data_IF_120499523493
#
_entry.id   IF_120499523493
#
_cell.length_a   1.000
_cell.length_b   1.000
_cell.length_c   1.000
_cell.angle_alpha   90.00
_cell.angle_beta   90.00
_cell.angle_gamma   90.00
#
_symmetry.space_group_name_H-M   'P 1'
#
loop_
_entity.id
_entity.type
_entity.pdbx_description
1 polymer ?
#
# COMPACT_ATOMS: atom_id res chain seq x y z
N UNK A 1 28.35 19.47 12.76
CA UNK A 1 27.62 18.10 13.60
C UNK A 1 25.88 18.79 13.24
N UNK A 2 25.76 17.23 12.37
CA UNK A 2 24.13 16.94 12.86
C UNK A 2 23.16 16.04 11.44
N UNK A 3 24.54 15.16 11.00
CA UNK A 3 24.40 14.33 10.18
C UNK A 3 23.89 12.68 10.50
N UNK A 4 24.19 12.36 11.94
CA UNK A 4 24.22 11.46 12.18
C UNK A 4 22.21 11.39 13.29
N UNK A 5 21.91 12.17 13.19
CA UNK A 5 20.47 12.22 13.55
C UNK A 5 19.14 12.20 12.45
N UNK A 6 19.79 11.88 11.42
CA UNK A 6 18.92 11.47 10.44
C UNK A 6 19.01 9.92 10.09
N UNK A 7 20.23 9.48 10.44
CA UNK A 7 20.46 8.11 10.11
C UNK A 7 19.95 7.32 11.20
N UNK A 8 19.79 7.58 12.39
CA UNK A 8 18.75 6.83 13.03
C UNK A 8 17.46 7.08 13.05
N UNK A 9 16.77 8.15 12.36
CA UNK A 9 15.18 7.76 11.73
C UNK A 9 15.10 6.84 10.94
N UNK A 10 15.65 7.00 9.85
CA UNK A 10 15.75 5.81 8.97
C UNK A 10 15.32 4.23 9.98
N UNK A 11 16.26 4.06 10.72
CA UNK A 11 16.04 3.03 11.31
C UNK A 11 14.69 3.25 12.65
N UNK A 12 14.06 3.94 12.41
CA UNK A 12 12.70 4.45 13.02
C UNK A 12 11.48 3.13 12.58
N UNK A 13 11.56 1.66 12.53
CA UNK A 13 10.79 1.13 11.85
C UNK A 13 9.17 0.76 12.30
N UNK A 14 9.14 1.80 12.75
CA UNK A 14 7.80 2.05 13.38
C UNK A 14 6.22 1.73 12.36
N UNK A 15 6.27 0.38 11.72
CA UNK A 15 5.59 0.05 10.72
C UNK A 15 3.94 0.31 11.53
N UNK A 16 3.13 0.86 10.30
CA UNK A 16 1.32 0.61 10.85
C UNK A 16 1.01 -0.71 11.26
N UNK A 17 0.60 0.11 12.25
CA UNK A 17 -0.16 -1.39 13.56
C UNK A 17 -1.60 -1.05 13.23
N UNK A 18 -2.08 -1.38 12.10
CA UNK A 18 -3.51 -1.23 11.94
C UNK A 18 -3.63 -2.99 12.54
N UNK A 19 -4.60 -2.74 13.38
CA UNK A 19 -5.63 -4.62 13.18
C UNK A 19 -6.41 -4.86 12.10
N UNK A 20 -6.65 -6.29 11.84
CA UNK A 20 -7.05 -6.76 10.84
C UNK A 20 -8.80 -6.12 10.27
N UNK A 21 -9.08 -5.95 11.57
CA UNK A 21 -10.21 -5.13 11.46
C UNK A 21 -10.57 -3.64 11.24
N UNK A 22 -9.69 -2.71 11.42
CA UNK A 22 -8.92 -1.39 10.79
C UNK A 22 -8.88 -1.65 9.59
N UNK A 23 -7.93 -2.97 8.87
CA UNK A 23 -7.67 -2.94 7.80
C UNK A 23 -8.94 -3.30 7.02
N UNK A 24 -10.02 -4.16 7.50
CA UNK A 24 -10.95 -4.62 6.85
C UNK A 24 -11.97 -3.42 6.61
N UNK A 25 -12.07 -2.80 7.57
CA UNK A 25 -13.06 -1.32 7.10
C UNK A 25 -12.30 -0.33 6.36
N UNK A 26 -11.05 -0.32 6.84
CA UNK A 26 -10.24 1.01 5.36
C UNK A 26 -10.48 0.27 3.73
N UNK A 27 -10.30 -1.01 4.00
CA UNK A 27 -10.56 -1.80 2.60
C UNK A 27 -11.69 -1.93 1.91
N UNK A 28 -13.38 -1.81 2.58
CA UNK A 28 -14.59 -1.65 2.26
C UNK A 28 -14.35 -0.28 2.34
N UNK A 29 -14.57 0.15 3.01
CA UNK A 29 -14.25 2.29 2.85
C UNK A 29 -14.21 2.62 1.48
N UNK A 30 -12.47 2.09 1.16
CA UNK A 30 -12.05 2.67 -0.07
C UNK A 30 -12.28 2.03 -1.45
N UNK A 31 -12.03 0.77 -0.79
CA UNK A 31 -12.05 0.00 -2.59
C UNK A 31 -13.20 -0.84 -2.54
N UNK A 32 -13.98 -1.08 -1.20
CA UNK A 32 -15.54 -1.98 -1.09
C UNK A 32 -14.98 -3.47 -1.44
N UNK A 33 -13.84 -3.59 -1.15
CA UNK A 33 -13.22 -5.19 -0.79
C UNK A 33 -13.52 -5.37 0.19
N UNK A 34 -13.87 -6.65 0.49
CA UNK A 34 -14.33 -7.24 1.74
C UNK A 34 -13.75 -8.79 1.41
N UNK A 35 -13.87 -9.63 2.43
CA UNK A 35 -12.81 -10.67 2.83
C UNK A 35 -12.15 -11.25 3.90
N UNK A 36 -11.26 -12.50 3.38
CA UNK A 36 -10.44 -13.37 4.59
C UNK A 36 -9.20 -12.43 4.91
N UNK A 37 -8.76 -11.97 5.74
CA UNK A 37 -7.74 -10.97 5.93
C UNK A 37 -6.36 -11.66 6.69
N UNK A 38 -5.08 -12.05 6.04
CA UNK A 38 -4.18 -12.37 7.03
C UNK A 38 -2.64 -11.28 7.13
N UNK A 39 -2.18 -10.90 8.07
CA UNK A 39 -0.97 -10.27 7.91
C UNK A 39 0.35 -10.93 7.18
N UNK A 40 1.08 -10.54 6.34
CA UNK A 40 2.10 -11.17 5.56
C UNK A 40 3.21 -10.36 6.03
N UNK A 41 4.13 -10.74 6.57
CA UNK A 41 5.37 -10.10 6.74
C UNK A 41 5.97 -9.16 5.98
N UNK A 42 6.44 -7.66 6.50
CA UNK A 42 6.51 -7.34 6.03
C UNK A 42 8.14 -5.77 6.99
N UNK A 43 8.56 -4.80 6.12
CA UNK A 43 9.87 -4.26 7.03
C UNK A 43 9.16 -2.76 7.38
N UNK A 44 8.65 -2.26 6.52
CA UNK A 44 8.36 -0.79 6.17
C UNK A 44 7.00 -0.38 6.65
N UNK A 45 6.15 -1.14 5.29
CA UNK A 45 4.77 -0.80 5.42
C UNK A 45 4.14 -1.57 6.28
N UNK A 46 2.77 -2.00 6.71
CA UNK A 46 1.75 -2.59 6.86
C UNK A 46 0.93 -3.49 5.36
N UNK A 47 1.60 -5.11 5.24
CA UNK A 47 1.10 -5.70 4.12
C UNK A 47 -0.23 -6.89 5.05
N UNK A 48 -1.81 -6.96 3.92
CA UNK A 48 -2.44 -8.10 4.32
C UNK A 48 -2.65 -8.80 2.78
N UNK A 49 -2.45 -10.14 2.97
CA UNK A 49 -3.27 -10.94 2.11
C UNK A 49 -4.81 -11.11 2.27
N UNK A 50 -5.41 -10.00 1.22
CA UNK A 50 -7.06 -10.71 0.65
C UNK A 50 -7.23 -11.62 0.49
N UNK A 51 -8.60 -12.73 0.75
CA UNK A 51 -9.12 -13.23 -0.25
C UNK A 51 -10.67 -12.99 -0.02
N UNK A 52 -11.36 -12.81 -1.16
CA UNK A 52 -12.72 -12.59 -0.92
C UNK A 52 -13.45 -13.72 -1.18
N UNK A 53 -14.98 -13.76 -0.98
CA UNK A 53 -15.93 -14.85 -1.03
C UNK A 53 -16.16 -15.49 -2.39
N UNK A 54 -15.58 -14.76 -3.49
CA UNK A 54 -15.66 -15.18 -4.62
C UNK A 54 -14.30 -16.03 -5.48
N UNK A 55 -13.21 -16.06 -3.84
CA UNK A 55 -12.05 -16.58 -4.48
C UNK A 55 -10.61 -15.96 -4.85
N UNK A 56 -11.13 -14.60 -5.51
CA UNK A 56 -10.13 -13.40 -5.55
C UNK A 56 -8.99 -13.48 -4.64
N UNK A 57 -8.20 -12.78 -4.65
CA UNK A 57 -6.88 -12.58 -3.83
C UNK A 57 -6.29 -11.27 -4.40
N UNK A 58 -6.03 -10.93 -2.94
CA UNK A 58 -5.50 -9.00 -3.28
C UNK A 58 -3.66 -9.06 -1.89
N UNK A 59 -3.15 -8.16 -2.24
CA UNK A 59 -2.13 -7.58 -1.15
C UNK A 59 -3.13 -6.19 -1.09
N UNK A 60 -3.41 -5.95 -0.07
CA UNK A 60 -3.58 -4.74 0.71
C UNK A 60 -2.57 -4.02 1.38
N UNK A 61 -2.04 -2.89 0.89
CA UNK A 61 -0.98 -2.54 1.80
C UNK A 61 -1.21 -1.10 2.45
N UNK A 62 -0.60 -1.07 3.29
CA UNK A 62 -0.92 0.31 4.18
C UNK A 62 0.59 1.17 4.10
N UNK A 63 0.64 1.81 3.53
CA UNK A 63 2.14 2.41 4.02
C UNK A 63 2.78 3.25 4.69
N UNK A 64 3.91 2.94 5.40
CA UNK A 64 4.08 4.18 6.19
C UNK A 64 3.98 5.29 6.46
N UNK A 65 4.04 5.77 7.91
CA UNK A 65 3.53 7.30 7.57
C UNK A 65 4.72 8.16 7.11
N UNK A 66 5.85 7.63 7.48
CA UNK A 66 7.62 8.32 6.97
C UNK A 66 8.12 7.83 5.57
N UNK A 67 6.88 6.82 5.11
CA UNK A 67 7.11 6.58 3.49
C UNK A 67 6.98 7.90 2.42
N UNK A 68 8.03 8.32 1.86
CA UNK A 68 8.50 10.01 0.61
C UNK A 68 6.96 9.19 0.03
N UNK A 69 5.98 10.43 -0.35
CA UNK A 69 5.25 9.69 -0.96
C UNK A 69 5.38 9.85 -2.49
N UNK A 70 6.47 10.16 -2.79
CA UNK A 70 7.15 9.94 -4.36
C UNK A 70 7.40 8.80 -4.59
N UNK A 71 8.03 8.41 -3.65
CA UNK A 71 8.22 6.79 -3.68
C UNK A 71 7.03 5.75 -3.72
N UNK A 72 6.08 6.34 -3.10
CA UNK A 72 4.44 5.52 -3.36
C UNK A 72 3.96 5.65 -4.61
N UNK A 73 3.90 7.25 -5.25
CA UNK A 73 3.72 7.22 -6.09
C UNK A 73 4.48 6.83 -7.30
N UNK A 74 5.71 6.85 -7.59
CA UNK A 74 6.74 6.45 -8.68
C UNK A 74 5.54 4.78 -8.41
N UNK A 75 6.33 4.22 -7.76
CA UNK A 75 5.73 2.59 -7.49
C UNK A 75 4.38 2.20 -8.40
N UNK A 76 3.36 3.07 -7.64
CA UNK A 76 2.19 3.00 -8.50
C UNK A 76 2.15 3.29 -10.09
N UNK A 77 3.07 4.69 -10.07
CA UNK A 77 2.88 4.54 -11.94
C UNK A 77 3.79 3.88 -12.50
N UNK A 78 4.40 3.32 -12.07
CA UNK A 78 5.49 1.90 -12.41
C UNK A 78 4.62 0.84 -12.89
N UNK A 79 4.02 0.41 -11.84
CA UNK A 79 2.65 -0.41 -12.25
C UNK A 79 1.68 -0.14 -13.71
N UNK A 80 1.02 1.39 -13.57
CA UNK A 80 -0.06 1.52 -14.22
C UNK A 80 0.78 1.77 -16.13
N UNK A 81 1.82 1.96 -15.90
CA UNK A 81 2.72 1.91 -17.27
C UNK A 81 2.93 0.58 -17.96
N UNK A 82 3.38 -0.41 -16.84
CA UNK A 82 3.36 -1.60 -17.22
C UNK A 82 1.90 -2.24 -17.54
N UNK A 83 1.05 -1.83 -17.01
CA UNK A 83 0.15 -2.52 -17.59
C UNK A 83 -0.21 -2.01 -18.91
N UNK A 84 -0.38 -0.75 -19.41
CA UNK A 84 -0.40 0.10 -20.58
C UNK A 84 0.84 -0.90 -21.43
N UNK A 85 1.84 -1.00 -21.28
CA UNK A 85 2.56 -0.95 -21.90
C UNK A 85 2.81 -2.74 -22.25
N UNK A 86 2.91 -3.67 -21.35
CA UNK A 86 2.05 -4.90 -21.85
C UNK A 86 1.46 -5.38 -20.27
N UNK A 87 0.04 -6.04 -20.76
CA UNK A 87 -0.97 -6.58 -19.59
C UNK A 87 -0.70 -8.37 -19.22
N UNK A 88 0.53 -8.68 -19.68
CA UNK A 88 0.92 -10.22 -19.87
C UNK A 88 1.68 -10.68 -18.93
N UNK A 89 2.74 -9.08 -18.51
CA UNK A 89 3.67 -9.02 -17.31
C UNK A 89 2.85 -10.17 -15.91
N UNK A 90 3.40 -10.94 -15.59
CA UNK A 90 2.95 -11.17 -13.87
C UNK A 90 3.20 -10.37 -12.97
N UNK A 91 3.54 -9.42 -13.39
CA UNK A 91 3.56 -8.04 -12.13
C UNK A 91 2.10 -8.23 -11.21
N UNK A 92 1.82 -7.59 -10.11
CA UNK A 92 0.81 -6.83 -9.80
C UNK A 92 -0.36 -5.68 -10.68
N UNK A 93 -1.29 -5.72 -10.59
CA UNK A 93 -2.04 -4.86 -11.17
C UNK A 93 -3.46 -4.02 -9.96
N UNK A 94 -3.51 -2.79 -10.04
CA UNK A 94 -3.76 -1.42 -9.31
C UNK A 94 -5.34 -1.82 -9.36
N UNK A 95 -5.72 -2.07 -8.23
CA UNK A 95 -7.17 -2.04 -7.94
C UNK A 95 -7.61 -0.09 -7.76
N UNK A 96 -8.23 0.33 -8.69
CA UNK A 96 -8.69 1.80 -8.26
C UNK A 96 -9.76 1.61 -7.36
N UNK A 97 -9.28 2.77 -6.03
CA UNK A 97 -9.98 3.02 -5.27
C UNK A 97 -11.77 3.72 -5.58
N UNK A 98 -13.14 3.28 -4.89
CA UNK A 98 -14.15 3.63 -5.20
C UNK A 98 -14.61 4.69 -4.43
N UNK A 99 -13.87 5.42 -3.74
CA UNK A 99 -13.78 6.50 -2.83
C UNK A 99 -11.98 7.53 -2.37
N UNK A 100 -12.20 8.46 -2.73
CA UNK A 100 -11.13 9.32 -2.09
C UNK A 100 -9.62 9.07 -2.49
N UNK A 101 -9.75 8.15 -3.30
CA UNK A 101 -8.30 7.58 -4.28
C UNK A 101 -7.81 8.29 -5.71
N UNK A 102 -8.19 9.61 -5.31
CA UNK A 102 -7.56 10.43 -6.23
C UNK A 102 -5.74 10.29 -5.45
N UNK A 103 -4.83 10.31 -6.10
CA UNK A 103 -3.65 10.46 -6.05
C UNK A 103 -3.37 11.87 -5.58
N UNK A 104 -3.18 11.92 -4.65
CA UNK A 104 -2.95 13.46 -4.20
C UNK A 104 -1.54 13.80 -4.41
N UNK A 105 -0.76 14.67 -4.97
CA UNK A 105 0.46 14.73 -5.25
C UNK A 105 0.19 16.05 -3.82
N UNK A 106 1.25 15.51 -3.00
CA UNK A 106 1.43 16.73 -2.05
C UNK A 106 2.48 18.07 -2.70
N UNK A 107 1.53 19.01 -3.08
CA UNK A 107 1.92 20.36 -3.77
C UNK A 107 3.14 20.50 -2.34
N UNK A 108 4.12 21.33 -2.66
CA UNK A 108 5.15 21.51 -2.18
C UNK A 108 5.29 22.95 -1.24
#
# INVERSE_FOLDING_TARGET
MSNEQNEIAFLNRQQPTFSIAEAQRIADEFYGLQGDFKTLMSERDQNFRVRTSVGERYVFKISNAHEDPGVVDMQCQALAHLEVQDSTLPVPRMVRAKRGGERRLHDT
#
